data_IF_444546545994
#
_entry.id   IF_444546545994
#
_cell.length_a   1.000
_cell.length_b   1.000
_cell.length_c   1.000
_cell.angle_alpha   90.00
_cell.angle_beta   90.00
_cell.angle_gamma   90.00
#
_symmetry.space_group_name_H-M   'P 1'
#
loop_
_entity.id
_entity.type
_entity.pdbx_description
1 polymer ?
#
# COMPACT_ATOMS: atom_id res chain seq x y z
N UNK A 1 -13.36 8.62 10.55
CA UNK A 1 -13.27 8.10 8.80
C UNK A 1 -13.89 6.62 9.09
N UNK A 2 -14.45 6.42 8.54
CA UNK A 2 -15.10 4.56 8.65
C UNK A 2 -13.98 4.03 8.13
N UNK A 3 -13.57 3.37 9.17
CA UNK A 3 -12.42 2.30 8.69
C UNK A 3 -12.81 0.77 9.10
N UNK A 4 -12.14 -0.24 8.84
CA UNK A 4 -12.51 -1.63 9.38
C UNK A 4 -11.67 -2.44 10.08
N UNK A 5 -11.91 -2.37 11.09
CA UNK A 5 -11.09 -3.74 11.88
C UNK A 5 -11.15 -4.69 11.82
N UNK A 6 -10.22 -5.59 11.99
CA UNK A 6 -10.02 -6.64 11.65
C UNK A 6 -9.19 -7.41 12.89
N UNK A 7 -8.69 -8.60 12.42
CA UNK A 7 -7.51 -9.66 13.24
C UNK A 7 -6.45 -10.85 12.49
N UNK A 8 -5.78 -10.64 12.59
CA UNK A 8 -4.76 -11.46 12.12
C UNK A 8 -3.67 -12.23 13.21
N UNK A 9 -3.33 -13.17 13.66
CA UNK A 9 -2.89 -13.25 14.17
C UNK A 9 -2.77 -13.05 15.92
N UNK A 10 -4.00 -12.98 15.89
CA UNK A 10 -4.40 -12.38 17.55
C UNK A 10 -3.79 -10.91 17.37
N UNK A 11 -3.55 -10.19 16.64
CA UNK A 11 -3.50 -8.46 16.04
C UNK A 11 -4.53 -8.13 15.83
N UNK A 12 -5.40 -6.55 16.29
CA UNK A 12 -6.15 -6.08 15.77
C UNK A 12 -5.31 -4.81 14.81
N UNK A 13 -5.93 -5.35 13.11
CA UNK A 13 -5.33 -4.32 12.33
C UNK A 13 -6.58 -3.03 11.98
N UNK A 14 -6.76 -2.25 11.61
CA UNK A 14 -7.57 -1.33 10.79
C UNK A 14 -7.63 -0.70 9.28
N UNK A 15 -7.82 -0.89 8.31
CA UNK A 15 -7.76 -1.10 6.95
C UNK A 15 -8.04 0.17 7.11
N UNK A 16 -7.52 1.52 6.84
CA UNK A 16 -8.23 3.01 6.61
C UNK A 16 -8.52 3.03 4.80
N UNK A 17 -9.65 4.11 5.02
CA UNK A 17 -10.29 4.38 3.44
C UNK A 17 -9.17 4.73 2.15
N UNK A 18 -8.29 5.81 2.70
CA UNK A 18 -7.09 5.95 1.94
C UNK A 18 -6.26 4.62 1.47
N UNK A 19 -6.05 3.29 2.07
CA UNK A 19 -5.47 2.17 1.47
C UNK A 19 -4.07 1.85 2.78
N UNK A 20 -4.19 2.92 3.35
CA UNK A 20 -3.32 2.28 4.45
C UNK A 20 -3.64 1.67 5.75
N UNK A 21 -2.66 0.48 5.98
CA UNK A 21 -2.83 -0.42 7.19
C UNK A 21 -2.56 0.13 8.56
N UNK A 22 -3.37 0.47 9.58
CA UNK A 22 -3.07 1.33 10.43
C UNK A 22 -2.93 0.12 11.90
N UNK A 23 -2.27 -0.37 12.91
CA UNK A 23 -1.61 -1.24 13.65
C UNK A 23 -1.67 -0.39 15.06
N UNK A 24 -2.57 -0.45 15.72
CA UNK A 24 -2.69 0.77 16.92
C UNK A 24 -2.10 0.14 18.46
N UNK A 25 -1.88 -1.04 18.57
CA UNK A 25 -1.37 -1.43 19.70
C UNK A 25 0.50 -1.17 19.02
N UNK A 26 0.80 -1.10 17.94
CA UNK A 26 2.59 -1.05 17.64
C UNK A 26 2.47 0.73 17.51
N UNK A 27 1.40 1.44 17.17
CA UNK A 27 1.28 2.92 16.51
C UNK A 27 2.41 2.77 15.19
N UNK A 28 2.11 1.61 14.36
CA UNK A 28 2.39 1.66 13.34
C UNK A 28 1.50 1.86 11.95
N UNK A 29 1.86 2.76 11.11
CA UNK A 29 0.88 2.98 9.72
C UNK A 29 1.61 2.19 8.72
N UNK A 30 1.10 1.52 7.96
CA UNK A 30 1.96 0.79 6.79
C UNK A 30 0.98 0.92 5.73
N UNK A 31 2.00 1.57 4.60
CA UNK A 31 1.66 1.60 3.02
C UNK A 31 2.39 0.88 2.13
N UNK A 32 1.68 0.58 0.55
CA UNK A 32 2.60 -0.10 -0.47
C UNK A 32 2.33 0.92 -1.45
N UNK A 33 3.74 0.23 -2.24
CA UNK A 33 3.43 0.77 -3.74
C UNK A 33 3.21 2.67 -3.82
N UNK A 34 3.75 2.91 -3.21
CA UNK A 34 3.89 4.43 -3.53
C UNK A 34 3.91 5.03 -4.90
N UNK A 35 4.95 4.32 -5.50
CA UNK A 35 5.57 4.85 -7.40
C UNK A 35 5.87 6.04 -7.43
N UNK A 36 6.02 7.03 -6.43
CA UNK A 36 6.58 8.65 -6.64
C UNK A 36 7.20 8.48 -7.62
N UNK A 37 6.97 9.56 -8.46
CA UNK A 37 7.83 10.18 -9.77
C UNK A 37 7.57 8.94 -11.13
N UNK A 38 6.01 8.79 -11.05
CA UNK A 38 5.71 8.01 -12.36
C UNK A 38 5.32 8.59 -13.30
N UNK A 39 4.94 10.21 -13.51
CA UNK A 39 4.86 10.67 -14.22
C UNK A 39 5.94 11.16 -15.22
N UNK A 40 6.85 11.34 -14.29
CA UNK A 40 8.39 11.65 -14.65
C UNK A 40 9.27 10.58 -15.50
N UNK A 41 8.78 9.23 -14.81
CA UNK A 41 9.36 8.17 -15.44
C UNK A 41 8.31 7.49 -16.81
N UNK A 42 7.16 7.89 -17.09
CA UNK A 42 6.31 7.80 -18.51
C UNK A 42 6.60 8.90 -19.26
N UNK A 43 6.62 9.90 -18.49
CA UNK A 43 7.35 11.57 -19.74
C UNK A 43 8.58 10.63 -20.25
N UNK A 44 9.80 10.33 -19.95
CA UNK A 44 10.96 9.82 -20.27
C UNK A 44 10.80 8.28 -20.82
N UNK A 45 9.88 7.74 -20.93
CA UNK A 45 9.36 6.80 -21.86
C UNK A 45 8.96 7.00 -22.98
N UNK A 46 8.56 8.45 -22.84
CA UNK A 46 7.62 8.91 -24.61
C UNK A 46 6.41 8.19 -24.30
N UNK A 47 5.64 7.85 -23.26
CA UNK A 47 4.45 7.66 -22.79
C UNK A 47 3.52 8.22 -22.65
N UNK A 48 1.66 7.90 -22.29
CA UNK A 48 0.81 8.70 -22.10
C UNK A 48 1.08 9.83 -20.93
N UNK A 49 0.90 10.72 -21.39
CA UNK A 49 1.11 12.40 -20.11
C UNK A 49 0.17 12.26 -19.45
N UNK A 50 -0.03 11.63 -18.33
CA UNK A 50 -0.42 11.76 -17.05
C UNK A 50 -0.32 12.99 -16.15
N UNK A 51 -1.28 13.85 -15.35
CA UNK A 51 -1.04 15.59 -14.63
C UNK A 51 0.31 15.03 -13.72
N UNK A 52 0.85 15.62 -13.66
CA UNK A 52 2.46 15.28 -12.46
C UNK A 52 1.84 16.08 -10.75
N UNK A 53 0.90 15.59 -10.50
CA UNK A 53 0.33 15.89 -9.27
C UNK A 53 0.15 14.73 -8.40
N UNK A 54 0.67 13.58 -8.70
CA UNK A 54 0.45 12.59 -8.22
C UNK A 54 1.54 11.92 -6.77
N UNK A 55 2.49 12.75 -6.84
CA UNK A 55 3.52 12.71 -5.51
C UNK A 55 3.11 13.76 -4.52
N UNK A 56 2.08 14.82 -4.99
CA UNK A 56 1.81 15.65 -4.04
C UNK A 56 0.50 15.58 -3.55
N UNK A 57 -0.45 15.01 -4.39
CA UNK A 57 -1.89 13.97 -3.49
C UNK A 57 -1.04 13.04 -2.44
N UNK A 58 -0.51 11.81 -3.31
CA UNK A 58 0.33 10.76 -2.34
C UNK A 58 0.46 11.15 -1.04
N UNK A 59 1.34 12.28 -1.15
CA UNK A 59 2.23 12.87 0.22
C UNK A 59 1.09 13.77 0.89
N UNK A 60 0.26 14.36 0.57
CA UNK A 60 -1.26 14.85 1.39
C UNK A 60 -1.69 13.79 1.96
N UNK A 61 -1.88 12.62 1.10
CA UNK A 61 -2.73 11.75 2.12
C UNK A 61 -1.67 10.93 2.83
N UNK A 62 -1.05 10.83 2.81
CA UNK A 62 0.13 10.55 4.12
C UNK A 62 0.25 10.84 5.10
N UNK A 63 0.36 12.54 5.10
CA UNK A 63 0.27 13.04 6.12
C UNK A 63 -1.15 13.65 6.86
N UNK A 64 -1.97 13.26 5.95
CA UNK A 64 -3.08 13.33 7.11
C UNK A 64 -3.55 11.59 7.61
N UNK A 65 -3.19 10.36 7.09
CA UNK A 65 -3.18 9.35 7.98
C UNK A 65 -2.34 9.51 9.01
N UNK A 66 -0.80 10.45 8.98
CA UNK A 66 -0.01 10.00 10.08
C UNK A 66 -0.74 10.76 11.19
N UNK A 67 -0.77 12.09 10.66
CA UNK A 67 -1.85 13.32 11.75
C UNK A 67 -2.88 12.20 12.26
N UNK A 68 -3.41 11.83 11.48
CA UNK A 68 -5.08 11.17 12.39
C UNK A 68 -4.43 10.06 13.06
N UNK A 69 -3.53 8.98 12.86
CA UNK A 69 -3.04 7.48 13.45
C UNK A 69 -2.81 8.66 14.89
N UNK A 70 -1.65 9.13 14.76
CA UNK A 70 -0.35 9.59 15.45
C UNK A 70 0.44 8.47 15.84
N UNK A 71 0.65 8.03 14.42
CA UNK A 71 1.45 7.05 14.23
C UNK A 71 3.20 7.28 14.72
N UNK A 72 3.91 6.38 15.01
CA UNK A 72 5.52 6.41 15.52
C UNK A 72 6.32 6.05 14.68
N UNK A 73 5.99 4.60 14.52
CA UNK A 73 6.13 3.96 13.05
C UNK A 73 5.66 4.25 11.57
N UNK A 74 6.70 4.35 10.72
CA UNK A 74 5.90 3.90 9.30
C UNK A 74 6.95 2.89 8.43
N UNK A 75 5.97 1.77 7.58
CA UNK A 75 6.41 0.94 7.17
C UNK A 75 6.02 1.13 5.35
N UNK A 76 6.78 1.42 4.65
CA UNK A 76 6.25 0.87 3.19
C UNK A 76 6.86 0.13 2.55
N UNK A 77 6.16 -0.60 1.74
CA UNK A 77 6.03 -2.19 1.33
C UNK A 77 6.72 -2.23 0.18
N UNK A 78 7.47 -1.19 -0.25
CA UNK A 78 8.32 -1.59 -1.20
C UNK A 78 7.32 -1.02 -2.61
N UNK A 79 8.40 -0.94 -3.47
CA UNK A 79 7.99 -0.34 -4.92
C UNK A 79 7.45 1.51 -4.19
N UNK A 80 8.05 2.24 -3.59
CA UNK A 80 7.99 3.49 -3.20
C UNK A 80 8.24 4.72 -4.16
N UNK A 81 9.26 4.39 -4.98
CA UNK A 81 9.72 4.87 -6.37
C UNK A 81 9.45 3.95 -7.08
N UNK A 82 8.98 4.64 -8.38
CA UNK A 82 8.90 4.41 -10.00
C UNK A 82 9.63 3.51 -10.69
N UNK A 83 10.68 4.18 -10.06
CA UNK A 83 12.61 3.95 -10.89
C UNK A 83 13.49 4.35 -9.83
N UNK A 84 14.35 3.13 -10.33
CA UNK A 84 16.05 4.09 -9.44
C UNK A 84 15.90 5.35 -9.89
N UNK A 85 15.79 5.67 -11.39
CA UNK A 85 16.00 7.41 -11.30
C UNK A 85 14.79 8.36 -10.43
N UNK A 86 13.74 7.43 -10.43
CA UNK A 86 12.82 8.68 -9.52
C UNK A 86 13.42 8.34 -8.33
N UNK A 87 13.90 7.94 -7.36
CA UNK A 87 14.05 7.94 -6.03
C UNK A 87 15.51 8.66 -6.28
N UNK A 88 16.51 9.42 -7.25
CA UNK A 88 17.50 10.26 -7.22
C UNK A 88 16.98 11.72 -7.72
N UNK A 89 15.40 11.83 -8.26
CA UNK A 89 15.39 12.89 -9.04
C UNK A 89 14.00 13.67 -8.43
N UNK A 90 13.68 13.21 -7.29
CA UNK A 90 12.47 13.83 -6.95
C UNK A 90 12.40 15.20 -6.28
N UNK A 91 11.30 15.93 -6.65
CA UNK A 91 11.78 17.89 -6.77
C UNK A 91 12.00 17.85 -4.71
N UNK A 92 12.82 19.14 -4.75
CA UNK A 92 13.09 19.20 -3.30
C UNK A 92 12.09 19.54 -2.68
N UNK A 93 10.87 20.37 -2.86
CA UNK A 93 9.82 20.49 -1.85
C UNK A 93 9.22 18.90 -1.71
N UNK A 94 9.28 17.94 -2.28
CA UNK A 94 8.82 16.94 -1.73
C UNK A 94 9.63 15.57 -1.30
N UNK A 95 10.95 15.89 -1.50
CA UNK A 95 12.23 15.33 -0.52
C UNK A 95 12.34 16.10 1.11
N UNK A 96 11.82 17.42 0.99
CA UNK A 96 11.68 17.78 2.44
C UNK A 96 10.55 17.52 3.15
N UNK A 97 9.37 17.27 2.48
CA UNK A 97 8.03 16.82 2.88
C UNK A 97 8.05 15.62 3.74
N UNK A 98 8.71 14.69 2.82
CA UNK A 98 9.36 13.40 3.18
C UNK A 98 9.60 12.97 4.38
N UNK A 99 11.00 14.07 4.57
CA UNK A 99 12.10 14.31 5.62
C UNK A 99 11.09 14.99 6.64
N UNK A 100 10.31 15.99 6.77
CA UNK A 100 9.07 16.92 7.81
C UNK A 100 8.32 15.10 8.48
N UNK A 101 8.21 14.46 7.43
CA UNK A 101 7.25 13.74 8.22
C UNK A 101 8.07 12.86 8.40
N UNK A 102 9.14 12.01 8.42
CA UNK A 102 10.25 11.44 9.41
C UNK A 102 10.60 12.07 10.99
N UNK A 103 10.34 13.44 11.22
CA UNK A 103 10.70 13.98 12.13
C UNK A 103 9.77 13.39 12.80
N UNK A 104 10.88 12.51 14.03
CA UNK A 104 10.81 12.19 15.18
C UNK A 104 9.48 10.42 15.14
N UNK A 105 9.77 10.08 14.10
CA UNK A 105 9.19 8.91 13.46
C UNK A 105 10.74 8.01 13.23
N UNK A 106 9.94 6.04 13.51
CA UNK A 106 10.96 5.19 12.74
C UNK A 106 10.03 5.16 11.50
N UNK A 107 11.19 5.18 10.23
CA UNK A 107 10.51 4.86 8.97
C UNK A 107 11.19 3.63 8.30
N UNK A 108 10.72 2.76 7.98
CA UNK A 108 11.24 1.62 7.54
C UNK A 108 10.57 1.77 5.83
N UNK A 109 11.63 1.60 5.44
CA UNK A 109 11.50 1.14 3.94
C UNK A 109 11.97 -0.24 3.44
N UNK A 110 10.24 -1.21 2.84
CA UNK A 110 11.24 -2.65 2.46
C UNK A 110 11.24 -2.45 1.07
N UNK A 111 12.61 -2.99 0.07
CA UNK A 111 12.53 -2.85 -1.01
C UNK A 111 11.07 -3.64 -1.72
N UNK A 112 11.79 -2.84 -2.78
CA UNK A 112 10.49 -3.38 -4.08
C UNK A 112 11.70 -4.14 -5.46
N UNK A 113 9.98 -4.61 -6.16
CA UNK A 113 11.41 -4.71 -7.43
C UNK A 113 11.40 -3.52 -8.19
N UNK A 114 10.62 -2.18 -8.45
CA UNK A 114 11.46 -1.50 -9.22
C UNK A 114 12.21 -0.07 -8.50
N UNK A 115 12.11 -0.13 -6.70
CA UNK A 115 13.07 0.40 -5.77
C UNK A 115 14.14 -0.19 -5.07
N UNK A 116 14.80 -1.16 -5.40
CA UNK A 116 15.62 -2.09 -4.68
C UNK A 116 16.32 -1.35 -3.27
N UNK A 117 16.85 -0.48 -3.81
CA UNK A 117 17.64 0.08 -2.85
C UNK A 117 17.61 2.12 -2.96
N UNK A 118 16.30 2.43 -2.43
CA UNK A 118 16.33 4.03 -3.25
C UNK A 118 17.39 4.92 -1.89
N UNK A 119 18.08 5.92 -2.70
CA UNK A 119 19.40 6.38 -2.09
C UNK A 119 18.86 8.24 -1.47
N UNK A 120 19.43 8.26 -0.28
CA UNK A 120 19.57 9.61 -0.11
C UNK A 120 18.59 9.87 0.50
N UNK A 121 17.40 8.93 1.05
CA UNK A 121 16.35 9.27 1.68
C UNK A 121 16.28 9.00 3.96
N UNK A 122 16.14 9.22 4.62
CA UNK A 122 15.84 8.92 5.42
C UNK A 122 15.43 8.10 6.37
N UNK A 123 15.57 7.10 7.17
CA UNK A 123 14.48 5.74 7.78
C UNK A 123 15.83 4.66 7.44
N UNK A 124 15.78 3.39 7.37
CA UNK A 124 16.36 2.00 7.72
C UNK A 124 15.83 1.10 6.67
N UNK A 125 16.53 0.77 5.55
CA UNK A 125 16.27 0.05 4.52
C UNK A 125 16.18 -1.72 4.52
N UNK A 126 15.47 -2.03 4.53
CA UNK A 126 15.34 -3.38 4.40
C UNK A 126 14.57 -4.73 3.34
N UNK A 127 14.70 -5.64 3.35
CA UNK A 127 14.32 -6.70 2.46
C UNK A 127 12.86 -7.37 2.42
N UNK A 128 12.66 -7.17 4.06
CA UNK A 128 11.62 -7.76 5.30
C UNK A 128 12.08 -7.00 6.36
N UNK A 129 11.13 -7.06 7.55
CA UNK A 129 10.57 -6.93 8.59
C UNK A 129 9.84 -8.18 9.18
N UNK A 130 10.02 -8.63 10.67
CA UNK A 130 9.53 -9.29 11.58
C UNK A 130 8.84 -8.66 12.81
N UNK A 131 7.76 -8.62 13.15
CA UNK A 131 7.18 -8.14 14.41
C UNK A 131 6.24 -8.69 14.95
N UNK A 132 6.86 -9.05 16.33
CA UNK A 132 6.23 -10.75 17.17
C UNK A 132 5.82 -11.71 15.35
N UNK A 133 4.39 -12.26 15.31
CA UNK A 133 4.18 -13.60 14.49
C UNK A 133 4.03 -12.56 13.06
N UNK A 134 4.25 -11.46 12.51
CA UNK A 134 3.76 -10.39 11.23
C UNK A 134 4.58 -10.55 10.73
N UNK A 135 5.17 -11.07 9.25
CA UNK A 135 6.32 -10.72 8.46
C UNK A 135 5.80 -9.79 7.39
N UNK A 136 6.52 -8.30 7.18
CA UNK A 136 6.11 -7.56 6.13
C UNK A 136 7.27 -7.62 5.13
N UNK A 137 6.39 -7.66 3.93
CA UNK A 137 7.66 -7.67 2.89
C UNK A 137 7.04 -7.06 1.50
N UNK A 138 7.33 -6.66 0.47
CA UNK A 138 7.24 -6.04 -1.01
C UNK A 138 5.78 -7.51 -1.34
N UNK A 139 6.79 -8.82 -1.54
CA UNK A 139 5.68 -9.79 -2.75
C UNK A 139 5.14 -10.75 -1.27
N UNK A 140 4.08 -11.01 -2.06
CA UNK A 140 3.73 -12.11 -0.79
C UNK A 140 4.54 -13.63 -1.44
N UNK A 141 4.22 -14.30 -0.15
CA UNK A 141 5.41 -15.45 0.06
C UNK A 141 4.10 -16.54 -0.13
N UNK A 142 4.42 -17.79 -0.74
CA UNK A 142 4.15 -18.99 -0.78
C UNK A 142 3.62 -19.60 0.52
N UNK A 143 4.64 -19.22 1.46
CA UNK A 143 4.38 -20.17 3.03
C UNK A 143 2.95 -19.58 3.42
N UNK A 144 2.77 -20.67 4.77
CA UNK A 144 1.66 -20.28 5.67
C UNK A 144 2.07 -19.34 6.44
N UNK A 145 2.85 -18.08 6.58
CA UNK A 145 3.39 -17.28 7.72
C UNK A 145 1.98 -16.02 7.32
N UNK A 146 1.73 -15.62 8.90
CA UNK A 146 1.15 -14.41 8.80
C UNK A 146 2.04 -13.53 8.16
N UNK A 147 1.52 -12.86 7.29
CA UNK A 147 2.41 -12.10 6.52
C UNK A 147 1.06 -10.25 5.99
N UNK A 148 2.24 -9.58 5.79
CA UNK A 148 1.69 -7.85 5.18
C UNK A 148 2.49 -7.92 4.11
N UNK A 149 1.78 -7.57 2.90
CA UNK A 149 2.14 -7.62 1.52
C UNK A 149 1.79 -6.50 0.74
N UNK A 150 2.52 -5.95 -0.37
CA UNK A 150 1.94 -5.53 -1.26
C UNK A 150 1.50 -5.91 -2.79
N UNK A 151 2.55 -5.04 -3.88
CA UNK A 151 2.90 -5.38 -5.14
C UNK A 151 2.16 -5.77 -6.20
N UNK A 152 0.72 -6.57 -5.52
CA UNK A 152 -0.11 -6.91 -6.92
C UNK A 152 -1.13 -5.57 -7.01
N UNK A 153 -1.46 -4.58 -5.90
CA UNK A 153 -2.09 -4.01 -6.28
C UNK A 153 -3.44 -4.09 -6.82
N UNK A 154 -4.38 -5.11 -5.35
CA UNK A 154 -5.19 -5.21 -5.64
C UNK A 154 -6.63 -4.25 -6.13
N UNK A 155 -7.65 -4.93 -6.80
CA UNK A 155 -8.80 -4.12 -7.19
C UNK A 155 -9.97 -4.95 -7.50
N UNK A 156 -11.10 -4.57 -6.87
CA UNK A 156 -12.25 -5.06 -6.85
C UNK A 156 -13.48 -4.38 -8.17
N UNK A 157 -13.95 -5.38 -8.58
CA UNK A 157 -15.30 -4.78 -9.31
C UNK A 157 -16.39 -5.35 -8.68
N UNK A 158 -17.44 -4.34 -8.37
CA UNK A 158 -18.78 -4.91 -7.80
C UNK A 158 -19.66 -4.20 -8.83
N UNK A 159 -20.72 -4.45 -9.20
CA UNK A 159 -22.16 -4.27 -9.77
C UNK A 159 -23.14 -4.05 -8.41
N UNK A 160 -23.68 -2.72 -8.97
CA UNK A 160 -24.53 -2.31 -8.00
C UNK A 160 -25.85 -1.62 -8.71
N UNK A 161 -27.03 -1.86 -8.80
CA UNK A 161 -28.05 -2.01 -9.48
C UNK A 161 -28.09 -1.29 -10.85
N UNK A 162 -26.81 -2.14 -11.26
CA UNK A 162 -26.62 -2.38 -13.16
C UNK A 162 -25.61 -1.18 -13.40
N UNK A 163 -24.81 -0.53 -12.13
CA UNK A 163 -23.59 -0.01 -12.59
C UNK A 163 -22.09 -1.04 -12.00
N UNK A 164 -21.47 -0.31 -12.90
CA UNK A 164 -20.22 -1.10 -12.40
C UNK A 164 -19.48 -0.37 -12.03
N UNK A 165 -18.56 -0.59 -10.55
CA UNK A 165 -17.52 0.01 -9.97
C UNK A 165 -16.40 -0.51 -9.54
N UNK A 166 -14.98 0.05 -10.17
CA UNK A 166 -13.75 -0.67 -9.65
C UNK A 166 -13.14 -0.33 -8.56
N UNK A 167 -12.57 -0.53 -7.45
CA UNK A 167 -11.78 0.54 -6.77
C UNK A 167 -10.88 -0.72 -6.24
N UNK A 168 -9.63 0.11 -5.36
CA UNK A 168 -8.72 -0.65 -4.77
C UNK A 168 -9.08 -1.27 -3.50
N UNK A 169 -8.36 -2.61 -3.30
CA UNK A 169 -8.80 -3.08 -1.78
C UNK A 169 -7.53 -3.85 -1.38
N UNK A 170 -7.91 -4.04 0.03
CA UNK A 170 -7.18 -4.77 0.73
C UNK A 170 -7.42 -6.37 0.44
N UNK A 171 -7.25 -7.21 0.59
CA UNK A 171 -7.44 -8.89 0.46
C UNK A 171 -6.50 -9.10 1.67
N UNK A 172 -8.03 -9.42 2.38
CA UNK A 172 -7.54 -10.79 3.59
C UNK A 172 -8.06 -11.98 3.67
N UNK A 173 -7.06 -12.29 4.42
CA UNK A 173 -7.59 -13.87 4.32
C UNK A 173 -7.29 -14.55 6.17
N UNK A 174 -6.85 -15.62 6.37
CA UNK A 174 -6.89 -16.38 7.87
C UNK A 174 -4.90 -15.58 8.10
N UNK A 175 -4.06 -15.80 7.31
CA UNK A 175 -2.68 -15.91 7.51
C UNK A 175 -2.30 -14.21 6.84
N UNK A 176 -3.13 -13.56 5.91
CA UNK A 176 -2.53 -12.81 4.79
C UNK A 176 -3.15 -11.83 4.49
N UNK A 177 -2.65 -10.42 4.67
CA UNK A 177 -3.04 -9.17 4.35
C UNK A 177 -2.31 -8.58 2.98
N UNK A 178 -2.81 -8.51 1.77
CA UNK A 178 -2.48 -7.77 0.72
C UNK A 178 -2.79 -6.61 0.60
N UNK A 179 -2.24 -5.52 0.45
CA UNK A 179 -2.30 -4.05 0.53
C UNK A 179 -2.85 -3.79 -1.15
N UNK A 180 -3.72 -2.76 -1.04
CA UNK A 180 -3.70 -1.92 -2.24
C UNK A 180 -2.78 -1.01 -2.41
N UNK A 181 -2.27 -0.74 -3.57
CA UNK A 181 -1.29 0.69 -4.13
C UNK A 181 -1.65 1.61 -2.95
N UNK A 182 -0.91 2.37 -2.44
CA UNK A 182 -1.08 3.62 -1.98
C UNK A 182 -1.07 4.91 -2.94
N UNK A 183 0.01 4.73 -3.99
CA UNK A 183 0.34 5.60 -5.08
C UNK A 183 -0.87 5.71 -5.60
N UNK A 184 -0.98 6.95 -6.34
CA UNK A 184 -1.51 7.57 -7.23
C UNK A 184 -1.50 7.44 -8.58
N UNK A 185 -2.47 7.59 -9.27
CA UNK A 185 -2.41 6.70 -10.95
C UNK A 185 -1.81 5.19 -11.24
N UNK A 186 -1.53 4.57 -9.73
CA UNK A 186 -1.10 2.55 -9.92
C UNK A 186 -2.28 2.24 -10.49
N UNK A 187 -1.91 1.30 -11.40
CA UNK A 187 -3.00 0.20 -11.89
C UNK A 187 -3.48 -0.74 -11.02
N UNK A 188 -2.99 -2.02 -11.26
CA UNK A 188 -3.82 -2.95 -10.46
C UNK A 188 -4.58 -4.32 -11.12
N UNK A 189 -4.00 -5.35 -10.23
CA UNK A 189 -5.09 -6.52 -10.55
C UNK A 189 -6.52 -6.61 -9.99
N UNK A 190 -7.07 -7.59 -10.67
CA UNK A 190 -8.56 -8.09 -9.98
C UNK A 190 -8.38 -8.74 -8.93
N UNK A 191 -9.48 -9.28 -7.77
CA UNK A 191 -8.82 -9.77 -6.86
C UNK A 191 -9.78 -11.03 -7.30
N UNK A 192 -10.03 -11.49 -8.36
CA UNK A 192 -10.90 -12.83 -8.93
C UNK A 192 -9.55 -13.51 -9.88
N UNK A 193 -8.66 -12.83 -10.30
CA UNK A 193 -7.69 -13.58 -11.48
C UNK A 193 -6.81 -13.86 -10.56
N UNK A 194 -5.93 -14.63 -11.60
CA UNK A 194 -4.29 -15.06 -11.27
C UNK A 194 -3.40 -13.91 -11.16
N UNK A 195 -2.52 -13.84 -10.13
CA UNK A 195 -1.96 -14.89 -9.47
C UNK A 195 -2.88 -14.32 -8.22
N UNK A 196 -3.47 -13.03 -7.76
CA UNK A 196 -4.65 -13.51 -6.59
C UNK A 196 -5.12 -14.68 -6.19
N UNK A 197 -6.16 -14.98 -7.14
CA UNK A 197 -6.99 -15.79 -6.66
C UNK A 197 -5.93 -17.14 -6.21
N UNK A 198 -5.46 -17.32 -6.47
CA UNK A 198 -3.99 -18.24 -6.34
C UNK A 198 -3.37 -18.06 -4.75
N UNK A 199 -3.04 -17.09 -4.47
CA UNK A 199 -1.95 -16.77 -3.40
C UNK A 199 -3.53 -16.58 -2.40
N UNK A 200 -4.73 -15.96 -2.17
CA UNK A 200 -5.62 -15.80 -1.14
C UNK A 200 -6.30 -17.32 -0.82
N UNK A 201 -6.49 -17.23 -0.16
CA UNK A 201 -7.46 -18.63 0.50
C UNK A 201 -8.75 -18.66 0.07
N UNK A 202 -9.66 -19.90 -0.21
CA UNK A 202 -11.48 -20.07 -0.78
C UNK A 202 -12.36 -18.72 0.42
N UNK A 203 -11.96 -18.79 1.84
CA UNK A 203 -12.69 -17.83 2.46
C UNK A 203 -12.09 -16.07 2.25
N UNK A 204 -11.27 -15.88 1.53
CA UNK A 204 -10.61 -14.14 1.89
C UNK A 204 -12.09 -13.32 1.60
N UNK A 205 -11.73 -12.28 2.14
CA UNK A 205 -12.44 -10.93 1.82
C UNK A 205 -11.85 -9.40 0.93
N UNK A 206 -11.99 -9.26 0.24
CA UNK A 206 -11.62 -7.62 0.01
C UNK A 206 -12.06 -6.91 0.55
N UNK A 207 -11.78 -5.65 0.96
CA UNK A 207 -12.29 -4.71 1.73
C UNK A 207 -11.83 -3.85 0.56
N UNK A 208 -13.31 -3.19 0.23
CA UNK A 208 -12.84 -2.34 -1.25
C UNK A 208 -12.50 -0.53 -0.33
N UNK A 209 -11.66 -0.35 -0.70
CA UNK A 209 -11.58 1.25 -0.41
C UNK A 209 -12.55 1.95 -1.15
N UNK A 210 -12.79 3.70 -0.76
CA UNK A 210 -13.69 4.68 -0.75
C UNK A 210 -13.76 5.74 0.34
N UNK A 211 -14.92 6.14 0.15
CA UNK A 211 -14.66 7.29 1.41
C UNK A 211 -15.32 6.37 2.96
N UNK A 212 -15.61 4.78 2.61
CA UNK A 212 -15.53 4.16 4.07
C UNK A 212 -15.24 2.84 3.40
N UNK A 213 -14.83 1.50 4.15
CA UNK A 213 -14.46 0.14 4.01
C UNK A 213 -15.64 -0.40 3.50
N UNK A 214 -15.61 -1.08 2.48
CA UNK A 214 -16.62 -2.29 2.73
C UNK A 214 -16.20 -3.69 2.69
N UNK A 215 -16.51 -4.44 3.33
CA UNK A 215 -16.29 -5.93 3.17
C UNK A 215 -17.21 -7.00 2.15
N UNK A 216 -16.25 -7.62 1.51
CA UNK A 216 -16.96 -8.15 -0.26
C UNK A 216 -16.07 -9.27 -0.05
N UNK A 217 -17.01 -10.31 0.25
CA UNK A 217 -16.17 -11.91 -0.25
C UNK A 217 -15.70 -11.58 -1.68
N UNK A 218 -14.75 -12.42 -1.78
CA UNK A 218 -14.02 -12.53 -3.20
C UNK A 218 -15.07 -12.98 -4.03
N UNK A 219 -15.52 -14.36 -3.39
CA UNK A 219 -16.47 -15.19 -4.23
C UNK A 219 -17.33 -14.39 -5.04
N UNK A 220 -17.94 -13.21 -5.03
CA UNK A 220 -18.75 -12.01 -5.16
C UNK A 220 -17.90 -11.07 -6.13
N UNK A 221 -17.22 -11.06 -6.24
CA UNK A 221 -15.80 -10.20 -6.96
C UNK A 221 -16.58 -10.30 -8.61
N UNK A 222 -16.73 -9.07 -9.67
CA UNK A 222 -17.27 -9.47 -11.16
C UNK A 222 -16.08 -9.27 -11.81
#
# INVERSE_FOLDING_TARGET
MDCFKFSISENELVAMPSGALWWPAQSILCVSDLHFGKSSRLARMGQSWIPPYENQDTLLRLETDLDSTSAKKIICLGDSFDDNEASQSLPLDELLWITKMQAGREWIWISGNHDPSPKNLGGSFLHYLEIGKLYFQHIASADDRFEISGHYHPKIRVIIKGQSFTRRCFLVDKNRVILPSYGTYTGGLYCNRDPLRSIMQQNAIALMTGKEIYPIPISKAN
#
